data_IF_244432340684
#
_entry.id   IF_244432340684
#
_cell.length_a   1.000
_cell.length_b   1.000
_cell.length_c   1.000
_cell.angle_alpha   90.00
_cell.angle_beta   90.00
_cell.angle_gamma   90.00
#
_symmetry.space_group_name_H-M   'P 1'
#
loop_
_entity.id
_entity.type
_entity.pdbx_description
1 polymer ?
#
# COMPACT_ATOMS: atom_id res chain seq x y z
N UNK A 1 13.58 -25.98 -20.04
CA UNK A 1 12.79 -24.79 -19.68
C UNK A 1 12.95 -24.42 -18.00
N UNK A 2 13.86 -23.85 -17.80
CA UNK A 2 14.18 -23.11 -16.47
C UNK A 2 14.69 -21.70 -15.99
N UNK A 3 14.32 -21.44 -17.00
CA UNK A 3 14.79 -19.56 -17.28
C UNK A 3 13.30 -18.62 -16.55
N UNK A 4 12.24 -19.52 -16.90
CA UNK A 4 10.81 -18.92 -16.68
C UNK A 4 10.76 -18.51 -15.24
N UNK A 5 11.02 -19.54 -14.51
CA UNK A 5 10.81 -19.71 -12.39
C UNK A 5 12.20 -18.93 -11.99
N UNK A 6 13.10 -18.67 -12.56
CA UNK A 6 13.59 -17.50 -11.79
C UNK A 6 13.44 -15.94 -12.27
N UNK A 7 13.39 -15.57 -13.06
CA UNK A 7 13.03 -14.17 -13.21
C UNK A 7 11.17 -13.67 -12.81
N UNK A 8 10.42 -14.69 -12.27
CA UNK A 8 9.44 -14.93 -11.36
C UNK A 8 9.43 -14.36 -10.39
N UNK A 9 10.30 -14.86 -9.30
CA UNK A 9 10.74 -15.29 -8.41
C UNK A 9 11.41 -13.82 -8.03
N UNK A 10 11.99 -13.19 -8.75
CA UNK A 10 12.97 -11.87 -8.75
C UNK A 10 11.81 -10.52 -8.78
N UNK A 11 11.09 -11.14 -9.85
CA UNK A 11 10.19 -9.87 -9.75
C UNK A 11 8.78 -10.33 -8.89
N UNK A 12 8.76 -11.10 -8.06
CA UNK A 12 7.91 -10.74 -6.98
C UNK A 12 8.60 -10.27 -5.44
N UNK A 13 9.67 -11.03 -5.52
CA UNK A 13 11.02 -10.13 -4.36
C UNK A 13 10.19 -8.59 -4.80
N UNK A 14 10.77 -8.11 -5.82
CA UNK A 14 10.26 -6.67 -6.12
C UNK A 14 9.11 -5.60 -6.07
N UNK A 15 8.25 -6.37 -6.10
CA UNK A 15 6.77 -6.31 -5.67
C UNK A 15 6.79 -6.47 -4.46
N UNK A 16 7.44 -7.52 -3.68
CA UNK A 16 7.19 -7.27 -1.79
C UNK A 16 7.95 -5.56 -1.41
N UNK A 17 9.18 -5.68 -1.99
CA UNK A 17 9.69 -4.37 -1.66
C UNK A 17 9.20 -3.65 -2.30
N UNK A 18 8.51 -3.48 -3.23
CA UNK A 18 7.45 -2.04 -3.67
C UNK A 18 6.34 -1.71 -2.31
N UNK A 19 5.93 -3.21 -2.22
CA UNK A 19 4.81 -2.67 -1.00
C UNK A 19 4.91 -2.33 -0.05
N UNK A 20 6.49 -2.45 0.64
CA UNK A 20 7.02 -2.48 1.91
C UNK A 20 7.48 -0.95 1.63
N UNK A 21 8.07 -0.27 0.43
CA UNK A 21 8.08 1.15 0.54
C UNK A 21 7.08 2.28 0.59
N UNK A 22 5.83 1.66 -0.02
CA UNK A 22 4.26 1.86 -0.19
C UNK A 22 4.04 2.36 1.29
N UNK A 23 3.87 1.33 2.24
CA UNK A 23 4.14 1.22 3.33
C UNK A 23 4.78 2.56 4.69
N UNK A 24 6.12 2.35 3.99
CA UNK A 24 7.34 3.23 4.77
C UNK A 24 6.81 4.90 4.29
N UNK A 25 6.58 5.18 3.06
CA UNK A 25 6.05 6.08 2.58
C UNK A 25 4.81 6.87 3.12
N UNK A 26 3.92 6.14 3.39
CA UNK A 26 2.67 6.65 4.06
C UNK A 26 2.90 6.52 5.17
N UNK A 27 3.89 6.22 6.38
CA UNK A 27 4.24 6.27 7.70
C UNK A 27 4.69 7.37 7.45
N UNK A 28 5.63 7.94 6.58
CA UNK A 28 6.25 9.26 6.10
C UNK A 28 5.15 10.97 6.14
N UNK A 29 4.34 10.41 5.42
CA UNK A 29 3.58 11.03 5.14
C UNK A 29 2.60 11.70 6.71
N UNK A 30 1.95 10.47 7.20
CA UNK A 30 1.48 10.63 8.59
C UNK A 30 2.22 11.53 9.31
N UNK A 31 3.15 11.18 9.76
CA UNK A 31 4.25 12.18 10.27
C UNK A 31 4.45 13.22 9.85
N UNK A 32 4.58 13.71 8.58
CA UNK A 32 4.76 15.37 8.28
C UNK A 32 3.36 15.90 8.64
N UNK A 33 2.29 15.24 8.30
CA UNK A 33 1.01 15.95 8.73
C UNK A 33 0.40 15.74 9.56
N UNK A 34 1.26 15.21 10.76
CA UNK A 34 0.73 15.44 12.47
C UNK A 34 1.68 16.50 12.72
N UNK A 35 3.34 16.63 12.17
CA UNK A 35 3.84 17.58 12.43
C UNK A 35 3.40 18.97 12.23
N UNK A 36 3.13 18.88 10.78
CA UNK A 36 2.31 20.48 10.78
C UNK A 36 1.06 20.52 11.47
N UNK A 37 -0.05 19.95 11.81
CA UNK A 37 -0.92 20.08 12.30
C UNK A 37 -0.63 20.07 13.77
N UNK A 38 0.67 20.08 14.44
CA UNK A 38 1.43 20.53 15.53
C UNK A 38 1.06 21.65 15.41
N UNK A 39 2.17 22.74 13.97
CA UNK A 39 2.34 23.83 14.09
C UNK A 39 1.32 24.87 14.12
N UNK A 40 0.39 23.97 13.20
CA UNK A 40 -1.18 24.64 13.22
C UNK A 40 -1.87 25.48 14.25
N UNK A 41 -1.89 24.11 15.11
CA UNK A 41 -2.85 24.44 16.27
C UNK A 41 -2.71 25.74 17.26
N UNK A 42 -1.24 25.96 17.56
CA UNK A 42 -1.31 27.45 18.07
C UNK A 42 -1.89 28.53 17.57
N UNK A 43 -1.54 28.29 16.44
CA UNK A 43 -2.10 29.48 14.98
C UNK A 43 -3.55 29.80 15.21
N UNK A 44 -4.22 29.07 15.50
CA UNK A 44 -5.52 28.98 16.24
C UNK A 44 -6.00 30.05 16.55
N UNK A 45 -5.13 30.58 18.30
CA UNK A 45 -5.48 31.43 19.21
C UNK A 45 -5.07 32.61 18.98
N UNK A 46 -4.04 32.44 17.55
CA UNK A 46 -3.74 33.76 17.47
C UNK A 46 -4.57 34.61 16.19
N UNK A 47 -5.49 33.64 15.09
CA UNK A 47 -5.89 34.19 13.86
C UNK A 47 -7.41 34.08 14.48
N UNK A 48 -8.22 35.55 14.94
CA UNK A 48 -9.24 35.98 15.79
C UNK A 48 -10.11 36.68 14.16
N UNK A 49 -11.29 35.95 14.08
CA UNK A 49 -12.46 37.14 13.28
C UNK A 49 -12.02 35.79 12.04
N UNK A 50 -12.44 36.78 10.85
CA UNK A 50 -12.51 35.87 9.58
C UNK A 50 -11.40 35.06 8.76
N UNK A 51 -9.99 35.46 9.71
CA UNK A 51 -9.43 34.69 9.24
C UNK A 51 -9.44 33.07 9.85
N UNK A 52 -9.96 32.82 10.96
CA UNK A 52 -10.48 31.68 11.33
C UNK A 52 -11.08 30.63 11.08
N UNK A 53 -12.23 31.35 10.35
CA UNK A 53 -13.33 30.73 9.22
C UNK A 53 -11.94 30.12 7.90
N UNK A 54 -11.87 30.87 7.60
CA UNK A 54 -11.05 30.43 6.06
C UNK A 54 -9.83 29.22 6.51
N UNK A 55 -9.56 29.24 8.08
CA UNK A 55 -8.38 28.32 8.52
C UNK A 55 -8.82 27.04 8.68
N UNK A 56 -9.95 27.34 9.34
CA UNK A 56 -11.10 25.84 9.70
C UNK A 56 -11.16 25.48 8.11
N UNK A 57 -11.73 25.93 7.52
CA UNK A 57 -11.97 25.50 6.23
C UNK A 57 -10.49 24.59 5.34
N UNK A 58 -9.42 25.06 5.67
CA UNK A 58 -8.07 24.80 5.24
C UNK A 58 -7.85 23.40 5.96
N UNK A 59 -8.20 23.53 7.60
CA UNK A 59 -7.83 22.31 8.28
C UNK A 59 -8.54 21.43 7.91
N UNK A 60 -10.11 20.84 7.65
CA UNK A 60 -11.05 20.47 6.96
C UNK A 60 -10.50 19.93 5.67
N UNK A 61 -10.36 20.47 4.93
CA UNK A 61 -10.01 20.16 3.19
C UNK A 61 -8.63 19.04 3.90
N UNK A 62 -7.44 20.03 4.20
CA UNK A 62 -5.82 19.31 4.31
C UNK A 62 -6.47 17.88 5.45
N UNK A 63 -7.34 17.58 6.25
CA UNK A 63 -7.71 15.85 6.65
C UNK A 63 -8.15 15.34 5.75
N UNK A 64 -9.13 15.88 4.86
CA UNK A 64 -9.79 15.19 4.04
C UNK A 64 -8.69 14.07 2.83
N UNK A 65 -7.66 15.41 2.47
CA UNK A 65 -6.54 15.16 1.48
C UNK A 65 -5.67 14.25 1.99
N UNK A 66 -5.58 14.10 3.02
CA UNK A 66 -4.46 12.79 4.19
C UNK A 66 -5.17 11.79 4.43
N UNK A 67 -6.98 11.61 4.31
CA UNK A 67 -7.34 10.65 4.77
C UNK A 67 -7.36 9.79 3.19
N UNK A 68 -7.82 10.50 2.01
CA UNK A 68 -7.73 10.09 0.73
C UNK A 68 -6.03 9.89 0.04
N UNK A 69 -4.76 10.13 0.49
CA UNK A 69 -4.14 9.81 0.52
C UNK A 69 -3.74 8.45 1.00
N UNK A 70 -3.81 8.05 2.30
CA UNK A 70 -3.57 7.00 3.23
C UNK A 70 -4.54 6.02 2.85
N UNK A 71 -6.06 6.66 2.20
CA UNK A 71 -6.51 5.35 1.95
C UNK A 71 -5.91 4.88 0.37
N UNK A 72 -5.98 5.62 -0.69
CA UNK A 72 -5.00 5.40 -1.76
C UNK A 72 -3.74 4.49 -1.40
N UNK A 73 -2.97 4.94 -0.50
CA UNK A 73 -1.37 4.07 -0.48
C UNK A 73 -1.84 3.02 -0.13
N UNK A 74 -2.49 2.75 1.02
CA UNK A 74 -3.39 1.29 1.70
C UNK A 74 -3.42 0.23 0.25
N UNK A 75 -4.82 1.14 -0.56
CA UNK A 75 -5.10 0.27 -1.76
C UNK A 75 -3.88 -0.41 -1.94
N UNK A 76 -3.25 -0.12 -2.80
CA UNK A 76 -1.59 -0.12 -3.35
C UNK A 76 -1.01 -1.26 -3.01
N UNK A 77 -0.79 -1.17 -1.44
CA UNK A 77 -0.36 -2.22 -1.13
C UNK A 77 -1.24 -3.40 -0.35
N UNK A 78 -2.25 -3.32 -0.12
CA UNK A 78 -3.39 -4.53 -0.36
C UNK A 78 -3.10 -5.07 -2.03
N UNK A 79 -3.60 -4.41 -3.00
CA UNK A 79 -3.32 -4.71 -4.37
C UNK A 79 -1.84 -5.13 -4.59
N UNK A 80 -0.77 -5.03 -4.22
CA UNK A 80 0.31 -5.76 -4.08
C UNK A 80 0.40 -7.08 -3.32
N UNK A 81 -0.04 -6.76 -2.37
CA UNK A 81 0.38 -7.92 -1.50
C UNK A 81 -1.46 -9.19 -1.80
N UNK A 82 -1.94 -8.74 -2.68
CA UNK A 82 -3.13 -9.81 -3.08
C UNK A 82 -2.59 -10.21 -4.73
N UNK A 83 -1.73 -9.63 -5.05
CA UNK A 83 -0.97 -10.22 -6.33
C UNK A 83 -0.18 -11.37 -5.74
N UNK A 84 0.65 -11.25 -4.78
CA UNK A 84 0.91 -12.26 -4.11
C UNK A 84 0.47 -13.71 -3.49
N UNK A 85 -0.49 -13.12 -2.95
CA UNK A 85 -1.68 -14.27 -2.51
C UNK A 85 -1.87 -15.50 -3.32
N UNK A 86 -2.84 -14.65 -4.35
CA UNK A 86 -3.29 -15.35 -5.61
C UNK A 86 -1.82 -16.06 -5.91
N UNK A 87 -1.27 -16.11 -6.36
CA UNK A 87 0.10 -16.37 -6.74
C UNK A 87 0.60 -17.77 -6.01
N UNK A 88 0.62 -17.57 -4.88
CA UNK A 88 0.87 -18.95 -4.21
C UNK A 88 -0.21 -19.95 -4.56
N UNK A 89 -1.56 -19.54 -4.27
CA UNK A 89 -1.90 -20.67 -4.53
C UNK A 89 -2.59 -21.38 -6.24
N UNK A 90 -2.05 -20.55 -6.79
CA UNK A 90 -2.02 -20.61 -8.35
C UNK A 90 -0.43 -21.74 -8.27
N UNK A 91 -0.04 -21.85 -7.85
CA UNK A 91 1.70 -22.49 -7.90
C UNK A 91 1.19 -23.94 -7.21
N UNK A 92 0.64 -23.84 -6.07
CA UNK A 92 0.44 -25.00 -5.24
C UNK A 92 -0.65 -25.91 -6.11
N UNK A 93 -1.49 -25.44 -6.89
CA UNK A 93 -3.11 -26.00 -7.86
C UNK A 93 -2.00 -26.60 -8.76
N UNK A 94 -1.35 -25.51 -9.50
CA UNK A 94 -0.43 -26.41 -10.53
C UNK A 94 0.68 -27.28 -10.11
N UNK A 95 0.85 -27.93 -9.07
CA UNK A 95 1.87 -28.59 -8.62
C UNK A 95 1.26 -30.31 -8.27
N UNK A 96 -0.24 -29.55 -7.47
CA UNK A 96 -0.91 -30.73 -7.47
C UNK A 96 -1.59 -31.50 -8.68
N UNK A 97 -1.78 -30.52 -9.87
CA UNK A 97 -2.17 -31.05 -11.16
C UNK A 97 -1.42 -32.10 -11.58
N UNK A 98 0.09 -31.15 -11.83
CA UNK A 98 1.14 -31.76 -12.58
C UNK A 98 1.07 -33.48 -11.74
N UNK A 99 1.39 -33.09 -10.07
CA UNK A 99 1.48 -34.79 -9.81
C UNK A 99 0.51 -35.47 -10.03
N UNK A 100 -1.07 -35.16 -10.40
CA UNK A 100 -2.12 -36.10 -10.46
C UNK A 100 -2.09 -36.92 -12.06
N UNK A 101 -1.66 -35.87 -12.83
CA UNK A 101 -1.75 -36.12 -13.90
C UNK A 101 -0.06 -37.12 -14.12
N UNK A 102 0.78 -36.99 -14.12
CA UNK A 102 1.86 -37.63 -13.63
C UNK A 102 1.59 -39.01 -13.00
N UNK A 103 0.78 -39.37 -12.07
CA UNK A 103 0.27 -40.75 -11.52
C UNK A 103 -0.69 -41.15 -12.68
N UNK A 104 -1.35 -40.59 -13.33
CA UNK A 104 -2.70 -41.29 -13.63
C UNK A 104 -1.38 -41.87 -15.61
N UNK A 105 -0.80 -41.61 -16.23
CA UNK A 105 0.25 -42.05 -17.10
C UNK A 105 1.41 -42.27 -16.89
N UNK A 106 1.55 -42.47 -15.41
CA UNK A 106 2.77 -43.44 -14.95
C UNK A 106 2.34 -44.82 -14.23
N UNK A 107 1.23 -45.24 -14.56
CA UNK A 107 0.57 -46.50 -13.48
C UNK A 107 -0.38 -47.45 -14.76
#
# INVERSE_FOLDING_TARGET
MSGAGSNFRTELSAMQTAAQHVFDVNAQIQSQLSSLQSRLDPLMGTWQGSAATSFQVLKERWHQDATQLNAALRAIGEGLVKVHGNYQATEETSQQSFTSITRKLGG
#
